data_IF_978737007137
#
_entry.id   IF_978737007137
#
_cell.length_a   1.000
_cell.length_b   1.000
_cell.length_c   1.000
_cell.angle_alpha   90.00
_cell.angle_beta   90.00
_cell.angle_gamma   90.00
#
_symmetry.space_group_name_H-M   'P 1'
#
loop_
_entity.id
_entity.type
_entity.pdbx_description
1 polymer ?
#
# COMPACT_ATOMS: atom_id res chain seq x y z
N UNK A 1 -24.06 -2.22 -4.58
CA UNK A 1 -23.70 -2.99 -2.75
C UNK A 1 -22.24 -3.30 -2.89
N UNK A 2 -21.47 -3.01 -2.48
CA UNK A 2 -19.95 -3.54 -2.36
C UNK A 2 -19.39 -4.39 -1.79
N UNK A 3 -20.61 -5.59 -1.57
CA UNK A 3 -20.36 -6.97 -1.07
C UNK A 3 -21.08 -7.80 -2.26
N UNK A 4 -21.15 -9.05 -1.79
CA UNK A 4 -21.81 -10.16 -2.50
C UNK A 4 -23.16 -10.13 -1.42
N UNK A 5 -22.40 -10.65 -0.28
CA UNK A 5 -23.31 -11.38 1.01
C UNK A 5 -23.12 -9.44 1.93
N UNK A 6 -24.65 -9.52 2.79
CA UNK A 6 -24.60 -8.18 3.57
C UNK A 6 -23.47 -8.39 4.45
N UNK A 7 -22.70 -7.64 4.89
CA UNK A 7 -21.65 -7.32 6.23
C UNK A 7 -22.15 -8.29 6.99
N UNK A 8 -21.30 -8.83 7.75
CA UNK A 8 -21.51 -9.22 9.20
C UNK A 8 -21.00 -7.52 10.66
N UNK A 9 -22.04 -7.46 11.67
CA UNK A 9 -21.47 -6.47 12.53
C UNK A 9 -19.40 -6.37 12.65
N UNK A 10 -19.45 -5.40 12.76
CA UNK A 10 -17.50 -5.34 13.40
C UNK A 10 -17.12 -6.20 13.87
N UNK A 11 -16.31 -7.31 14.02
CA UNK A 11 -15.86 -8.33 15.59
C UNK A 11 -14.62 -7.29 16.01
N UNK A 12 -15.18 -6.90 16.99
CA UNK A 12 -14.50 -5.74 18.31
C UNK A 12 -13.60 -6.78 18.83
N UNK A 13 -13.34 -8.20 19.00
CA UNK A 13 -11.94 -9.04 19.56
C UNK A 13 -10.96 -8.88 18.10
N UNK A 14 -11.38 -8.50 16.92
CA UNK A 14 -10.42 -8.64 15.80
C UNK A 14 -10.05 -6.33 15.67
N UNK A 15 -8.99 -6.76 15.13
CA UNK A 15 -8.27 -5.36 14.72
C UNK A 15 -9.13 -5.06 13.62
N UNK A 16 -8.74 -3.65 13.43
CA UNK A 16 -9.19 -2.89 12.16
C UNK A 16 -8.71 -3.66 10.79
N UNK A 17 -7.62 -3.61 10.52
CA UNK A 17 -7.11 -4.49 9.37
C UNK A 17 -7.64 -5.79 9.21
N UNK A 18 -7.55 -6.68 10.38
CA UNK A 18 -8.40 -8.01 9.78
C UNK A 18 -10.36 -8.28 9.50
N UNK A 19 -10.98 -6.96 10.11
CA UNK A 19 -12.22 -6.66 9.59
C UNK A 19 -12.16 -5.99 8.22
N UNK A 20 -10.89 -5.02 8.05
CA UNK A 20 -11.07 -5.13 6.50
C UNK A 20 -10.36 -5.75 5.55
N UNK A 21 -9.71 -7.04 5.77
CA UNK A 21 -9.51 -8.18 4.92
C UNK A 21 -10.29 -9.20 5.13
N UNK A 22 -11.23 -9.29 6.05
CA UNK A 22 -12.04 -10.59 5.47
C UNK A 22 -12.98 -11.26 4.53
N UNK A 23 -12.73 -12.14 4.26
CA UNK A 23 -12.81 -13.07 2.92
C UNK A 23 -14.19 -13.72 3.41
N UNK A 24 -15.29 -13.49 2.79
CA UNK A 24 -16.21 -14.65 2.87
C UNK A 24 -15.87 -16.05 1.80
N UNK A 25 -15.88 -16.92 2.07
CA UNK A 25 -15.48 -18.27 1.71
C UNK A 25 -16.88 -19.06 1.02
N UNK A 26 -17.07 -18.75 -0.51
CA UNK A 26 -18.04 -19.38 -1.39
C UNK A 26 -17.98 -20.78 -1.64
N UNK A 27 -17.84 -21.62 -0.65
CA UNK A 27 -17.13 -23.07 -0.64
C UNK A 27 -18.60 -23.44 -1.27
N UNK A 28 -20.13 -23.16 -0.84
CA UNK A 28 -21.14 -24.05 -1.50
C UNK A 28 -20.89 -24.02 -3.24
N UNK A 29 -20.53 -23.17 -4.02
CA UNK A 29 -20.21 -22.76 -5.40
C UNK A 29 -18.45 -23.49 -5.38
N UNK A 30 -17.40 -23.12 -5.25
CA UNK A 30 -16.45 -23.70 -5.42
C UNK A 30 -15.54 -23.54 -4.22
N UNK A 31 -14.50 -24.92 -3.88
CA UNK A 31 -14.09 -24.85 -2.54
C UNK A 31 -12.59 -23.88 -2.39
N UNK A 32 -12.28 -23.31 -3.84
CA UNK A 32 -11.17 -22.41 -4.18
C UNK A 32 -12.14 -20.71 -4.35
N UNK A 33 -12.71 -20.52 -4.32
CA UNK A 33 -13.90 -19.32 -4.46
C UNK A 33 -14.10 -18.51 -2.97
N UNK A 34 -13.45 -17.32 -3.39
CA UNK A 34 -13.68 -16.33 -2.20
C UNK A 34 -14.24 -15.12 -2.64
N UNK A 35 -15.05 -14.14 -1.43
CA UNK A 35 -15.43 -13.00 -1.88
C UNK A 35 -14.73 -11.72 -1.16
N UNK A 36 -14.76 -10.43 -1.34
CA UNK A 36 -14.64 -9.67 0.03
C UNK A 36 -16.05 -9.55 1.12
N UNK A 37 -15.59 -9.88 2.44
CA UNK A 37 -16.79 -9.71 2.96
C UNK A 37 -17.32 -8.49 3.17
N UNK A 38 -16.51 -6.84 3.29
CA UNK A 38 -16.91 -5.81 3.36
C UNK A 38 -16.59 -4.93 2.19
N UNK A 39 -17.05 -3.69 1.91
CA UNK A 39 -16.57 -2.82 0.75
C UNK A 39 -15.84 -2.22 0.83
N UNK A 40 -14.72 -2.45 -0.19
CA UNK A 40 -13.28 -2.20 -0.29
C UNK A 40 -12.98 -0.46 -0.24
N UNK A 41 -12.10 -0.03 0.60
CA UNK A 41 -11.61 1.59 0.65
C UNK A 41 -11.50 1.90 -0.86
N UNK A 42 -11.91 3.10 -1.24
CA UNK A 42 -12.04 3.93 -2.40
C UNK A 42 -11.24 5.60 -1.57
N UNK A 43 -9.64 5.24 -2.44
CA UNK A 43 -9.28 6.23 -2.01
C UNK A 43 -9.33 7.94 -2.66
N UNK A 44 -9.82 8.76 -2.02
CA UNK A 44 -10.02 10.17 -2.58
C UNK A 44 -9.28 10.72 -3.74
N UNK A 45 -9.75 10.65 -4.52
CA UNK A 45 -9.15 11.10 -6.21
C UNK A 45 -8.78 10.14 -6.96
N UNK A 46 -8.42 8.48 -6.54
CA UNK A 46 -7.46 7.32 -7.04
C UNK A 46 -8.88 6.69 -8.01
N UNK A 47 -8.62 6.43 -9.28
CA UNK A 47 -9.10 5.97 -9.97
C UNK A 47 -9.74 4.55 -9.39
N UNK A 48 -9.91 3.85 -8.73
CA UNK A 48 -10.48 2.77 -8.04
C UNK A 48 -9.76 1.99 -6.76
N UNK A 49 -10.18 0.99 -6.15
CA UNK A 49 -9.81 0.58 -5.29
C UNK A 49 -8.21 0.92 -4.65
N UNK A 50 -8.06 1.07 -3.23
CA UNK A 50 -6.78 1.04 -3.01
C UNK A 50 -5.96 -0.29 -2.99
N UNK A 51 -4.85 -0.47 -3.55
CA UNK A 51 -4.01 -1.61 -4.47
C UNK A 51 -3.38 -2.56 -3.34
N UNK A 52 -3.08 -2.31 -2.07
CA UNK A 52 -3.17 -3.08 -0.95
C UNK A 52 -4.57 -4.17 -0.31
N UNK A 53 -5.59 -3.06 -0.60
CA UNK A 53 -6.51 -4.30 -0.49
C UNK A 53 -6.39 -5.54 -1.12
N UNK A 54 -6.09 -5.05 -2.88
CA UNK A 54 -6.71 -6.60 -3.20
C UNK A 54 -5.26 -7.27 -3.42
N UNK A 55 -3.73 -7.33 -2.96
CA UNK A 55 -2.44 -7.71 -2.60
C UNK A 55 -2.94 -8.74 -1.49
N UNK A 56 -3.28 -7.73 -0.31
CA UNK A 56 -4.20 -8.76 0.84
C UNK A 56 -4.87 -9.84 1.02
N UNK A 57 -5.68 -9.25 0.05
CA UNK A 57 -7.27 -10.46 0.11
C UNK A 57 -6.80 -11.54 -1.25
N UNK A 58 -6.05 -11.30 -2.03
CA UNK A 58 -5.38 -12.48 -2.54
C UNK A 58 -4.65 -13.15 -2.08
N UNK A 59 -4.20 -12.85 -1.16
CA UNK A 59 -2.82 -13.61 -0.32
C UNK A 59 -3.40 -14.19 0.64
N UNK A 60 -4.36 -13.66 1.34
CA UNK A 60 -5.44 -14.44 2.40
C UNK A 60 -6.09 -15.46 1.46
N UNK A 61 -6.35 -15.48 0.74
CA UNK A 61 -7.11 -16.04 -0.42
C UNK A 61 -6.67 -17.19 -0.60
N UNK A 62 -5.10 -17.21 -1.27
CA UNK A 62 -4.13 -17.92 -1.21
C UNK A 62 -3.79 -19.08 0.22
N UNK A 63 -3.58 -18.62 1.23
CA UNK A 63 -3.17 -18.85 2.24
C UNK A 63 -4.30 -19.77 3.04
N UNK A 64 -5.54 -19.38 2.80
CA UNK A 64 -6.48 -20.50 3.11
C UNK A 64 -6.96 -22.10 2.32
N UNK A 65 -6.01 -22.10 1.28
CA UNK A 65 -5.78 -23.53 0.53
C UNK A 65 -4.69 -23.67 0.65
N UNK A 66 -3.87 -23.70 1.34
CA UNK A 66 -2.70 -24.35 1.78
C UNK A 66 -2.88 -24.83 2.91
N UNK A 67 -1.75 -26.11 3.29
CA UNK A 67 -1.71 -26.66 4.73
C UNK A 67 -1.26 -25.54 5.78
N UNK A 68 -1.74 -25.74 6.84
CA UNK A 68 -0.79 -24.95 7.93
C UNK A 68 0.29 -24.82 8.19
N UNK A 69 1.05 -25.90 8.08
CA UNK A 69 2.63 -25.78 7.60
C UNK A 69 3.20 -25.01 7.19
N UNK A 70 2.63 -24.86 5.53
CA UNK A 70 2.83 -23.92 4.63
C UNK A 70 2.79 -22.04 5.39
N UNK A 71 4.11 -21.57 4.47
CA UNK A 71 3.97 -20.11 5.30
C UNK A 71 4.27 -19.36 3.30
N UNK A 72 3.84 -18.45 2.84
CA UNK A 72 4.17 -17.63 1.88
C UNK A 72 5.83 -17.07 2.35
N UNK A 73 6.80 -17.28 1.01
CA UNK A 73 8.16 -16.78 0.62
C UNK A 73 8.25 -15.96 -0.47
N UNK A 74 6.84 -15.90 -1.98
CA UNK A 74 6.84 -14.76 -2.45
C UNK A 74 5.55 -14.60 -2.99
N UNK A 75 5.18 -13.48 -3.84
CA UNK A 75 4.48 -13.30 -3.87
C UNK A 75 4.30 -12.10 -5.27
N UNK A 76 4.43 -12.21 -6.12
CA UNK A 76 3.72 -11.65 -7.79
C UNK A 76 2.50 -11.14 -8.52
N UNK A 77 2.18 -10.02 -8.06
CA UNK A 77 0.86 -9.63 -8.71
C UNK A 77 0.61 -8.38 -9.88
N UNK A 78 -0.68 -8.31 -10.62
CA UNK A 78 -0.07 -7.37 -11.72
C UNK A 78 -1.99 -7.07 -11.84
N UNK A 79 -1.89 -5.12 -11.54
CA UNK A 79 -2.63 -4.78 -11.55
C UNK A 79 -3.43 -4.28 -12.86
N UNK A 80 -4.57 -5.05 -13.19
CA UNK A 80 -5.11 -5.20 -14.66
C UNK A 80 -6.10 -3.76 -15.26
N UNK A 81 -6.97 -3.84 -14.45
CA UNK A 81 -8.49 -2.54 -14.19
C UNK A 81 -8.55 -1.72 -12.87
N UNK A 82 -8.68 -0.90 -12.57
CA UNK A 82 -9.42 0.46 -11.81
C UNK A 82 -10.53 -0.40 -11.25
N UNK A 83 -10.56 -1.66 -9.88
CA UNK A 83 -11.11 -2.10 -9.05
C UNK A 83 -12.30 -1.10 -8.51
N UNK A 84 -13.53 -1.33 -8.73
CA UNK A 84 -14.62 -0.67 -8.19
C UNK A 84 -15.33 -1.07 -6.87
N UNK A 85 -15.16 0.17 -5.80
CA UNK A 85 -15.23 -0.23 -4.61
C UNK A 85 -17.02 -0.76 -4.25
N UNK A 86 -17.78 -0.45 -5.52
CA UNK A 86 -19.45 -0.89 -5.33
C UNK A 86 -19.76 -1.97 -5.83
N UNK A 87 -18.60 -2.58 -6.04
CA UNK A 87 -18.46 -4.05 -6.92
C UNK A 87 -17.88 -5.22 -5.75
N UNK A 88 -18.67 -6.11 -5.92
CA UNK A 88 -17.84 -7.31 -5.17
C UNK A 88 -17.03 -7.75 -6.26
N UNK A 89 -15.64 -8.04 -5.35
CA UNK A 89 -14.90 -8.59 -5.86
C UNK A 89 -14.88 -10.75 -5.62
N UNK A 90 -14.91 -11.51 -6.88
CA UNK A 90 -14.59 -12.36 -6.38
C UNK A 90 -13.20 -13.18 -6.97
N UNK A 91 -12.60 -13.42 -5.56
CA UNK A 91 -11.26 -13.91 -5.65
C UNK A 91 -11.36 -15.24 -5.80
N UNK A 92 -10.49 -16.22 -7.34
CA UNK A 92 -10.48 -17.33 -7.81
C UNK A 92 -9.36 -18.11 -7.44
N UNK A 93 -8.96 -19.22 -6.63
CA UNK A 93 -7.51 -19.65 -6.45
C UNK A 93 -7.47 -20.58 -7.66
N UNK A 94 -6.60 -20.84 -7.53
CA UNK A 94 -6.13 -22.05 -8.74
C UNK A 94 -4.81 -22.67 -8.23
N UNK A 95 -4.89 -24.00 -8.02
CA UNK A 95 -3.92 -24.93 -7.09
C UNK A 95 -3.05 -25.18 -8.45
N UNK A 96 -1.82 -24.44 -8.78
CA UNK A 96 -0.87 -24.72 -9.62
C UNK A 96 0.08 -25.40 -9.29
N UNK A 97 0.68 -25.79 -7.98
CA UNK A 97 1.14 -27.50 -7.47
C UNK A 97 1.08 -27.10 -6.08
N UNK A 98 1.06 -28.85 -5.61
CA UNK A 98 1.37 -28.93 -4.30
C UNK A 98 1.85 -29.78 -3.84
N UNK A 99 3.70 -29.28 -3.73
CA UNK A 99 4.59 -30.58 -3.06
C UNK A 99 4.64 -30.55 -1.80
N UNK A 100 5.81 -31.85 -1.98
CA UNK A 100 6.56 -31.69 0.19
C UNK A 100 6.78 -30.83 0.41
N UNK A 101 7.43 -29.70 -0.51
CA UNK A 101 8.06 -28.74 0.61
C UNK A 101 7.60 -27.22 0.20
N UNK A 102 7.06 -27.10 -1.25
CA UNK A 102 6.50 -25.88 -1.63
C UNK A 102 5.42 -26.60 -2.61
N UNK A 103 4.22 -25.41 -2.23
CA UNK A 103 2.95 -25.16 -2.95
C UNK A 103 3.00 -24.19 -3.82
N UNK A 104 2.41 -23.56 -4.69
CA UNK A 104 2.31 -22.46 -5.81
C UNK A 104 0.82 -22.56 -5.99
N UNK A 105 0.00 -21.29 -5.88
CA UNK A 105 -1.28 -20.85 -6.34
C UNK A 105 -1.02 -20.05 -6.78
N UNK A 106 -2.11 -19.47 -8.22
CA UNK A 106 -2.75 -18.25 -8.57
C UNK A 106 -3.86 -17.75 -8.52
N UNK A 107 -4.04 -16.69 -8.08
CA UNK A 107 -5.44 -15.67 -7.74
C UNK A 107 -5.81 -15.06 -8.53
N UNK A 108 -7.10 -15.01 -9.31
CA UNK A 108 -7.68 -14.19 -10.27
C UNK A 108 -8.65 -13.50 -9.14
N UNK A 109 -8.75 -11.74 -8.76
CA UNK A 109 -9.51 -10.95 -8.46
C UNK A 109 -10.33 -10.72 -9.51
N UNK A 110 -11.45 -10.81 -9.83
CA UNK A 110 -12.43 -10.04 -10.79
C UNK A 110 -13.95 -9.44 -10.12
N UNK A 111 -14.25 -8.75 -11.48
CA UNK A 111 -15.68 -7.95 -11.50
C UNK A 111 -15.92 -7.96 -12.70
N UNK A 112 -17.74 -8.12 -12.32
CA UNK A 112 -18.21 -8.49 -13.44
C UNK A 112 -17.58 -9.44 -14.79
N UNK A 113 -17.05 -10.20 -13.92
CA UNK A 113 -16.26 -11.59 -14.66
C UNK A 113 -15.00 -10.86 -15.62
N UNK A 114 -14.67 -9.78 -15.81
CA UNK A 114 -12.90 -9.19 -16.08
C UNK A 114 -12.48 -9.67 -14.82
N UNK A 115 -11.16 -9.64 -15.01
CA UNK A 115 -10.02 -9.64 -14.83
C UNK A 115 -9.54 -8.63 -14.16
N UNK A 116 -9.57 -8.28 -12.91
CA UNK A 116 -8.87 -6.73 -12.56
C UNK A 116 -7.49 -6.89 -11.86
N UNK A 117 -6.99 -7.89 -11.32
CA UNK A 117 -5.77 -7.97 -10.80
C UNK A 117 -5.60 -9.45 -10.31
N UNK A 118 -4.20 -10.03 -10.85
CA UNK A 118 -4.19 -11.45 -10.56
C UNK A 118 -2.50 -11.21 -9.81
N UNK A 119 -2.87 -12.50 -8.98
CA UNK A 119 -1.42 -12.80 -7.96
C UNK A 119 -0.88 -14.20 -8.18
N UNK A 120 0.62 -14.65 -8.22
CA UNK A 120 1.12 -15.93 -7.98
C UNK A 120 1.98 -15.86 -6.46
N UNK A 121 1.43 -16.88 -5.64
CA UNK A 121 2.09 -17.21 -4.34
C UNK A 121 2.84 -18.40 -4.42
N UNK A 122 4.23 -17.87 -3.75
CA UNK A 122 4.36 -19.47 -3.88
C UNK A 122 5.01 -19.28 -1.83
N UNK A 123 4.65 -20.56 -1.72
CA UNK A 123 4.97 -20.85 -0.26
C UNK A 123 5.69 -22.09 -0.25
N UNK A 124 6.35 -22.50 1.55
CA UNK A 124 7.36 -23.30 1.55
C UNK A 124 7.05 -23.75 2.86
N UNK A 125 7.04 -24.98 2.97
CA UNK A 125 6.60 -26.18 4.13
C UNK A 125 7.76 -25.41 5.13
N UNK A 126 6.98 -25.06 6.52
CA UNK A 126 7.69 -24.99 7.45
C UNK A 126 9.05 -25.84 8.27
N UNK A 127 10.34 -25.48 8.27
CA UNK A 127 11.47 -26.20 8.37
C UNK A 127 12.01 -27.32 7.15
N UNK A 128 11.46 -26.55 6.02
CA UNK A 128 11.87 -27.07 4.68
C UNK A 128 13.45 -26.97 4.64
N UNK A 129 14.13 -25.80 5.57
CA UNK A 129 15.79 -25.57 5.57
C UNK A 129 16.95 -26.78 5.48
N UNK A 130 16.56 -27.41 6.85
CA UNK A 130 17.44 -28.58 6.66
C UNK A 130 18.22 -27.91 7.89
N UNK A 131 19.13 -28.88 8.77
CA UNK A 131 19.94 -28.83 9.80
C UNK A 131 20.84 -27.57 9.61
N UNK A 132 21.50 -27.66 8.35
CA UNK A 132 22.84 -26.98 7.98
C UNK A 132 22.37 -25.89 6.82
N UNK A 133 22.29 -24.89 7.30
CA UNK A 133 21.77 -23.28 6.37
C UNK A 133 22.83 -22.50 5.88
N UNK A 134 22.42 -21.28 5.22
CA UNK A 134 23.60 -20.09 4.38
C UNK A 134 22.34 -19.65 4.76
N UNK A 135 22.59 -18.59 5.82
CA UNK A 135 21.84 -17.10 6.14
C UNK A 135 22.75 -16.05 6.41
N UNK A 136 22.02 -14.81 5.65
CA UNK A 136 22.82 -13.39 5.69
C UNK A 136 21.35 -12.07 5.29
N UNK A 137 21.16 -11.14 5.76
CA UNK A 137 20.20 -10.44 5.69
C UNK A 137 21.11 -9.28 5.77
N UNK A 138 21.05 -8.06 5.46
CA UNK A 138 21.22 -6.64 5.11
C UNK A 138 20.82 -6.20 6.76
N UNK A 139 21.51 -5.30 7.61
CA UNK A 139 20.95 -4.83 8.62
C UNK A 139 19.80 -3.65 8.55
N UNK A 140 18.61 -3.19 9.53
CA UNK A 140 18.48 -2.18 9.30
C UNK A 140 19.09 -0.65 9.28
N UNK A 141 19.09 0.21 8.75
CA UNK A 141 19.80 1.37 9.09
C UNK A 141 19.21 2.20 9.81
N UNK A 142 20.18 3.04 10.70
CA UNK A 142 20.13 3.61 11.70
C UNK A 142 19.11 5.01 11.54
N UNK A 143 18.76 4.96 12.15
CA UNK A 143 17.03 6.41 11.91
C UNK A 143 16.74 6.48 13.41
N UNK A 144 15.66 7.46 13.51
CA UNK A 144 15.12 7.49 14.68
C UNK A 144 14.03 7.13 14.71
N UNK A 145 13.55 6.45 15.94
CA UNK A 145 12.53 5.36 16.51
C UNK A 145 11.00 6.03 16.01
N UNK A 146 10.16 5.53 16.46
CA UNK A 146 8.54 6.13 15.77
C UNK A 146 8.51 6.40 17.69
N UNK A 147 7.54 7.49 17.32
CA UNK A 147 7.15 8.87 18.63
C UNK A 147 5.87 7.91 19.14
N UNK A 148 5.63 7.57 20.45
CA UNK A 148 4.52 6.88 21.09
C UNK A 148 3.27 7.80 21.14
N UNK A 149 2.57 7.71 20.82
CA UNK A 149 1.52 8.47 21.30
C UNK A 149 1.02 9.20 19.91
N UNK A 150 2.00 9.47 18.90
CA UNK A 150 2.00 10.65 18.03
C UNK A 150 1.23 9.97 16.55
N UNK A 151 -0.18 9.65 16.77
CA UNK A 151 -1.12 9.21 15.34
C UNK A 151 -1.07 9.62 14.26
N UNK A 152 -1.06 9.21 12.92
CA UNK A 152 -1.04 10.08 11.69
C UNK A 152 -2.78 10.17 11.56
N UNK A 153 -2.59 10.81 10.75
CA UNK A 153 -3.89 11.68 10.53
C UNK A 153 -4.51 11.61 9.03
N UNK A 154 -5.98 11.11 8.37
CA UNK A 154 -6.43 11.21 7.22
C UNK A 154 -6.37 12.18 6.92
N UNK A 155 -7.15 12.69 5.21
CA UNK A 155 -7.51 14.10 4.81
C UNK A 155 -8.50 14.57 5.76
N UNK A 156 -9.40 13.78 6.13
CA UNK A 156 -10.06 14.17 7.43
C UNK A 156 -10.15 14.89 8.89
N UNK A 157 -8.65 14.91 9.12
CA UNK A 157 -8.01 15.45 10.09
C UNK A 157 -8.11 14.16 11.52
N UNK A 158 -8.67 12.69 11.02
CA UNK A 158 -8.97 11.76 12.11
C UNK A 158 -8.09 10.68 11.89
N UNK A 159 -7.80 9.68 12.96
CA UNK A 159 -6.74 8.62 12.53
C UNK A 159 -8.12 7.48 12.23
N UNK A 160 -8.69 7.34 11.05
CA UNK A 160 -9.43 5.75 10.54
C UNK A 160 -8.86 5.45 10.01
N UNK A 161 -7.99 4.86 8.95
CA UNK A 161 -7.36 4.20 8.64
C UNK A 161 -6.47 2.73 9.29
N UNK A 162 -6.75 1.49 8.97
CA UNK A 162 -6.46 0.64 9.77
C UNK A 162 -4.85 0.15 10.15
N UNK A 163 -4.19 1.16 9.69
CA UNK A 163 -2.71 1.31 10.27
C UNK A 163 -2.10 2.54 10.25
N UNK A 164 -1.70 2.87 10.95
CA UNK A 164 -0.80 3.99 11.50
C UNK A 164 0.66 4.29 10.68
N UNK A 165 1.71 5.10 10.37
CA UNK A 165 3.03 5.73 9.79
C UNK A 165 2.78 6.97 10.24
N UNK A 166 4.50 6.69 10.51
CA UNK A 166 5.24 7.86 11.00
C UNK A 166 6.38 8.30 10.25
N UNK A 167 5.88 9.14 9.05
CA UNK A 167 7.47 9.57 8.40
C UNK A 167 8.63 9.89 8.88
N UNK A 168 9.66 9.86 8.33
CA UNK A 168 10.81 9.98 8.42
C UNK A 168 11.00 10.94 7.29
N UNK A 169 11.86 12.28 7.59
CA UNK A 169 12.41 12.94 6.78
C UNK A 169 13.21 12.18 5.45
N UNK A 170 13.17 12.29 4.21
CA UNK A 170 13.80 11.95 2.93
C UNK A 170 15.00 11.91 3.09
N UNK A 171 15.63 10.97 3.33
CA UNK A 171 17.34 11.06 3.18
C UNK A 171 17.78 11.46 1.94
N UNK A 172 18.91 12.41 1.95
CA UNK A 172 19.53 13.13 0.61
C UNK A 172 18.64 13.93 -0.13
N UNK A 173 17.42 14.79 0.47
CA UNK A 173 16.36 15.43 0.39
C UNK A 173 17.04 16.49 -0.63
N UNK A 174 18.02 17.29 0.19
CA UNK A 174 18.35 18.37 -1.30
C UNK A 174 19.37 17.60 -2.09
N UNK A 175 19.61 16.56 -2.44
CA UNK A 175 20.28 16.01 -3.76
C UNK A 175 19.37 16.43 -4.84
N UNK A 176 20.16 16.79 -5.89
CA UNK A 176 20.06 16.78 -7.13
C UNK A 176 19.00 15.68 -8.06
N UNK A 177 19.95 14.26 -7.15
CA UNK A 177 19.69 13.27 -8.22
C UNK A 177 18.42 12.66 -7.37
N UNK A 178 17.74 12.42 -7.42
CA UNK A 178 16.48 11.66 -7.43
C UNK A 178 16.56 10.02 -6.70
N UNK A 179 17.56 9.53 -7.31
CA UNK A 179 18.17 8.07 -7.46
C UNK A 179 18.52 7.63 -6.36
N UNK A 180 19.64 9.50 -5.97
CA UNK A 180 20.24 8.85 -4.10
C UNK A 180 19.28 9.51 -3.12
N UNK A 181 17.92 9.45 -3.52
CA UNK A 181 17.35 9.43 -1.97
C UNK A 181 16.13 8.49 -1.74
N UNK A 182 15.78 8.75 -0.26
CA UNK A 182 15.18 7.80 0.15
C UNK A 182 14.41 7.62 0.90
N UNK A 183 13.17 7.41 0.94
CA UNK A 183 11.61 7.58 1.73
C UNK A 183 11.93 6.01 2.94
N UNK A 184 11.30 7.40 4.25
CA UNK A 184 12.04 6.39 5.45
C UNK A 184 9.74 6.58 6.07
N UNK A 185 9.57 5.28 6.75
CA UNK A 185 8.38 5.42 7.72
C UNK A 185 8.69 4.52 8.90
N UNK A 186 7.74 4.47 9.64
CA UNK A 186 7.65 3.13 10.39
C UNK A 186 5.99 2.90 10.75
N UNK A 187 5.53 2.11 10.36
CA UNK A 187 4.63 1.71 10.38
C UNK A 187 3.86 0.53 11.06
N UNK A 188 2.69 0.21 11.41
CA UNK A 188 1.86 -0.28 12.40
C UNK A 188 0.38 -0.78 12.02
N UNK A 189 0.14 -1.88 12.47
CA UNK A 189 -1.57 -1.92 12.35
C UNK A 189 -2.17 -1.19 13.66
N UNK A 190 -3.45 -0.78 13.72
CA UNK A 190 -4.41 -0.29 14.54
C UNK A 190 -4.90 -1.61 14.94
N UNK A 191 -4.73 -1.45 16.62
CA UNK A 191 -5.18 -2.06 17.65
C UNK A 191 -4.24 -3.25 17.91
N UNK A 192 -4.84 -4.68 18.44
CA UNK A 192 -4.09 -6.08 18.46
C UNK A 192 -4.52 -6.78 17.47
N UNK A 193 -3.65 -7.44 16.73
CA UNK A 193 -4.16 -8.72 15.43
C UNK A 193 -4.17 -9.86 16.38
N UNK A 194 -5.56 -10.50 16.31
CA UNK A 194 -6.03 -11.31 17.08
C UNK A 194 -5.32 -12.22 17.01
N UNK A 195 -5.39 -13.63 18.33
CA UNK A 195 -5.20 -14.44 18.26
C UNK A 195 -5.74 -15.63 17.55
N UNK A 196 -6.71 -15.13 17.10
CA UNK A 196 -7.92 -16.06 16.23
C UNK A 196 -7.17 -15.89 14.38
N UNK A 197 -6.60 -14.70 14.23
CA UNK A 197 -5.72 -14.71 13.27
C UNK A 197 -4.39 -15.10 12.72
N UNK A 198 -4.08 -15.15 13.72
CA UNK A 198 -2.78 -16.06 13.76
C UNK A 198 -1.58 -15.27 13.30
N UNK A 199 -0.81 -16.05 12.69
CA UNK A 199 0.49 -15.16 12.03
C UNK A 199 -0.10 -14.70 10.62
N UNK A 200 -1.11 -15.76 10.01
CA UNK A 200 -1.80 -15.36 8.62
C UNK A 200 -2.22 -13.96 8.41
N UNK A 201 -2.83 -13.30 9.68
CA UNK A 201 -2.97 -12.24 9.42
C UNK A 201 -2.37 -10.97 9.70
N UNK A 202 -0.79 -11.03 10.39
CA UNK A 202 -0.05 -10.40 10.13
C UNK A 202 0.48 -10.50 8.80
N UNK A 203 1.05 -11.49 8.15
CA UNK A 203 1.52 -11.42 6.96
C UNK A 203 0.35 -10.55 5.96
N UNK A 204 -1.43 -10.65 5.79
CA UNK A 204 -2.16 -10.62 5.11
C UNK A 204 -2.30 -8.52 5.28
N UNK A 205 -1.64 -8.52 6.88
CA UNK A 205 -1.50 -6.89 7.40
C UNK A 205 -0.41 -6.17 6.42
N UNK A 206 1.18 -7.18 6.94
CA UNK A 206 2.40 -6.73 6.06
C UNK A 206 1.75 -6.52 4.63
N UNK A 207 1.71 -7.21 3.61
CA UNK A 207 0.69 -7.13 2.53
C UNK A 207 -0.01 -6.23 1.83
N UNK A 208 -0.67 -5.69 3.08
CA UNK A 208 -1.68 -4.32 3.28
C UNK A 208 -0.81 -3.09 2.95
N UNK A 209 0.49 -3.27 4.06
CA UNK A 209 1.03 -1.98 4.33
C UNK A 209 2.25 -1.98 2.95
N UNK A 210 2.54 -2.40 2.57
CA UNK A 210 3.42 -2.50 1.80
C UNK A 210 3.48 -1.97 0.56
N UNK A 211 1.64 -1.72 0.07
CA UNK A 211 1.68 -0.81 -0.81
C UNK A 211 1.13 0.33 -0.52
N UNK A 212 1.50 0.97 0.83
CA UNK A 212 1.35 2.27 1.30
C UNK A 212 2.32 3.29 0.91
N UNK A 213 2.17 4.29 0.03
CA UNK A 213 2.73 5.23 -0.60
C UNK A 213 4.10 4.64 -1.53
N UNK A 214 3.79 3.60 -2.14
CA UNK A 214 4.85 2.65 -2.71
C UNK A 214 5.25 3.44 -3.64
N UNK A 215 4.62 3.21 -5.08
CA UNK A 215 4.61 4.21 -6.15
C UNK A 215 5.12 5.61 -5.72
N UNK A 216 4.28 5.72 -4.58
CA UNK A 216 4.36 7.47 -4.17
C UNK A 216 5.63 8.16 -3.92
N UNK A 217 6.63 7.00 -3.24
CA UNK A 217 8.24 7.23 -3.79
C UNK A 217 8.58 8.44 -4.64
N UNK A 218 8.40 7.71 -5.74
CA UNK A 218 8.22 8.45 -7.64
C UNK A 218 8.40 10.10 -7.07
N UNK A 219 7.28 10.65 -6.86
CA UNK A 219 6.41 12.31 -6.65
C UNK A 219 7.33 12.42 -5.42
N UNK A 220 7.85 11.81 -4.22
CA UNK A 220 8.67 12.68 -3.15
C UNK A 220 9.81 12.89 -3.46
N UNK A 221 10.65 11.98 -4.36
CA UNK A 221 11.96 12.32 -4.60
C UNK A 221 12.30 13.08 -5.86
N UNK A 222 11.13 13.60 -6.66
CA UNK A 222 11.18 14.30 -7.67
C UNK A 222 10.53 15.66 -7.26
N UNK A 223 9.87 15.67 -5.84
CA UNK A 223 8.95 16.66 -5.58
C UNK A 223 7.90 17.68 -6.39
N UNK A 224 7.16 16.40 -7.01
CA UNK A 224 5.88 16.26 -7.93
C UNK A 224 4.88 16.80 -6.95
N UNK A 225 3.72 17.47 -7.95
CA UNK A 225 2.83 17.76 -6.95
C UNK A 225 1.50 17.36 -7.52
N UNK A 226 0.74 16.65 -6.32
CA UNK A 226 -0.68 15.67 -6.10
C UNK A 226 -1.74 16.64 -6.15
N UNK A 227 -1.82 17.67 -5.76
CA UNK A 227 -2.83 18.41 -5.56
C UNK A 227 -3.42 19.12 -7.10
N UNK A 228 -4.22 19.22 -7.71
CA UNK A 228 -4.74 20.35 -8.34
C UNK A 228 -5.43 20.93 -8.30
N UNK A 229 -4.64 22.31 -8.52
CA UNK A 229 -5.35 23.88 -7.81
C UNK A 229 -6.15 23.97 -9.17
N UNK A 230 -6.16 23.58 -10.11
CA UNK A 230 -7.06 24.42 -11.37
C UNK A 230 -8.09 23.85 -11.61
N UNK A 231 -9.27 24.23 -11.66
CA UNK A 231 -10.89 24.10 -11.75
C UNK A 231 -10.66 23.44 -13.22
N UNK A 232 -11.58 21.83 -13.66
CA UNK A 232 -11.88 21.34 -14.53
C UNK A 232 -13.45 22.37 -14.77
N UNK A 233 -13.44 23.12 -15.67
CA UNK A 233 -14.33 24.04 -15.92
C UNK A 233 -15.35 24.02 -15.67
N UNK A 234 -16.73 24.56 -15.97
CA UNK A 234 -18.00 24.48 -14.97
C UNK A 234 -18.97 23.31 -14.09
N UNK A 235 -17.43 22.20 -13.75
CA UNK A 235 -18.15 21.26 -12.95
C UNK A 235 -17.92 21.60 -11.85
N UNK A 236 -18.25 20.75 -10.78
CA UNK A 236 -18.42 20.66 -9.23
C UNK A 236 -16.60 20.00 -9.00
N UNK A 237 -15.89 20.47 -8.15
CA UNK A 237 -14.98 20.58 -7.44
C UNK A 237 -13.96 19.53 -7.83
N UNK A 238 -12.73 19.15 -8.15
CA UNK A 238 -12.24 17.76 -8.39
C UNK A 238 -11.72 17.17 -6.66
N UNK A 239 -12.02 15.95 -6.58
CA UNK A 239 -11.70 15.49 -5.39
C UNK A 239 -10.32 16.15 -4.80
N UNK A 240 -9.12 16.79 -5.85
CA UNK A 240 -8.48 17.16 -5.28
C UNK A 240 -8.28 18.41 -4.64
N UNK A 241 -9.26 18.89 -5.02
CA UNK A 241 -9.78 20.86 -5.32
C UNK A 241 -10.13 20.55 -3.48
N UNK A 242 -10.93 19.93 -3.00
CA UNK A 242 -11.69 19.26 -1.49
C UNK A 242 -10.60 18.82 -0.71
N UNK A 243 -9.69 18.38 -1.34
CA UNK A 243 -8.66 17.69 -0.73
C UNK A 243 -7.68 18.62 -0.15
N UNK A 244 -7.25 19.72 -1.06
CA UNK A 244 -6.64 20.67 -0.93
C UNK A 244 -7.09 21.91 0.06
N UNK A 245 -8.36 21.82 -0.40
CA UNK A 245 -9.70 23.03 0.97
C UNK A 245 -9.30 22.70 2.40
N UNK A 246 -9.03 21.33 2.71
CA UNK A 246 -9.16 20.70 3.88
C UNK A 246 -7.59 20.68 4.37
N UNK A 247 -6.56 20.59 3.60
CA UNK A 247 -5.17 20.82 4.14
C UNK A 247 -5.17 22.37 4.46
N UNK A 248 -5.00 23.04 3.49
CA UNK A 248 -5.02 24.52 3.66
C UNK A 248 -5.97 25.20 5.48
N UNK A 249 -6.92 24.59 5.50
CA UNK A 249 -7.37 24.48 6.64
C UNK A 249 -6.74 24.12 8.27
N UNK A 250 -6.13 23.09 7.69
CA UNK A 250 -5.50 22.05 9.13
C UNK A 250 -4.27 23.20 9.63
N UNK A 251 -3.44 22.84 10.73
CA UNK A 251 -2.55 23.52 11.56
C UNK A 251 -1.48 23.12 10.85
N UNK A 252 -0.02 23.39 11.43
CA UNK A 252 1.27 23.07 10.50
C UNK A 252 1.46 21.83 11.35
N UNK A 253 1.45 21.50 12.82
CA UNK A 253 1.04 20.50 13.28
C UNK A 253 0.83 19.05 12.80
N UNK A 254 -0.83 19.27 12.76
CA UNK A 254 -1.68 18.00 12.28
C UNK A 254 -1.24 18.11 10.38
N UNK A 255 -0.48 19.02 9.85
CA UNK A 255 -0.22 18.53 8.35
C UNK A 255 1.14 18.06 8.41
N UNK A 256 1.86 17.86 9.29
CA UNK A 256 2.78 16.66 9.59
C UNK A 256 2.65 15.70 9.89
N UNK A 257 1.28 15.43 10.56
CA UNK A 257 0.84 14.28 10.76
C UNK A 257 0.26 13.36 9.66
N UNK A 258 -0.27 14.50 8.50
CA UNK A 258 -0.81 13.86 7.79
C UNK A 258 -0.53 12.79 6.73
N UNK A 259 -0.65 11.79 6.41
CA UNK A 259 0.55 10.44 5.66
C UNK A 259 0.40 10.66 3.85
N UNK A 260 0.04 11.88 3.56
CA UNK A 260 0.35 12.08 2.21
C UNK A 260 1.35 13.10 1.91
N UNK A 261 1.15 14.02 3.03
CA UNK A 261 1.65 15.53 2.91
C UNK A 261 3.30 16.03 3.33
N UNK A 262 4.45 15.63 2.72
CA UNK A 262 5.50 16.10 2.98
C UNK A 262 6.42 17.14 3.37
N UNK A 263 7.30 17.31 3.24
CA UNK A 263 7.87 18.66 3.83
C UNK A 263 7.80 19.72 2.32
N UNK A 264 8.04 19.13 1.25
CA UNK A 264 8.07 19.75 0.42
C UNK A 264 6.34 20.61 0.20
N UNK A 265 5.46 19.32 0.09
CA UNK A 265 4.15 19.67 0.31
C UNK A 265 3.66 20.47 1.17
N UNK A 266 4.00 20.66 2.35
CA UNK A 266 4.14 21.69 3.36
C UNK A 266 4.52 22.88 3.16
N UNK A 267 5.45 23.31 2.77
CA UNK A 267 6.07 24.23 2.16
C UNK A 267 5.53 24.99 1.21
N UNK A 268 4.55 24.62 0.33
CA UNK A 268 4.12 24.71 -0.74
C UNK A 268 2.32 25.10 -0.41
N UNK A 269 1.84 24.41 0.56
CA UNK A 269 0.57 24.68 1.47
C UNK A 269 0.91 25.86 2.15
N UNK A 270 2.02 26.48 2.96
CA UNK A 270 1.95 27.60 3.86
C UNK A 270 2.50 28.71 2.67
N UNK A 271 3.10 28.73 1.68
CA UNK A 271 2.95 29.90 0.78
C UNK A 271 2.28 30.23 0.17
N UNK A 272 1.03 28.97 -0.30
CA UNK A 272 -0.38 29.11 -0.45
C UNK A 272 -1.34 30.28 0.48
N UNK A 273 -1.09 29.50 1.79
CA UNK A 273 -2.38 30.16 2.39
C UNK A 273 -1.52 31.69 2.66
N UNK A 274 -0.36 32.19 2.39
CA UNK A 274 0.15 33.49 2.57
C UNK A 274 -0.21 34.14 1.23
N UNK A 275 -1.06 33.49 0.32
CA UNK A 275 -1.45 34.50 -0.79
C UNK A 275 -0.55 34.55 -2.38
N UNK A 276 0.79 33.50 -1.87
CA UNK A 276 1.90 33.64 -2.91
C UNK A 276 0.96 32.73 -4.23
N UNK A 277 1.91 33.15 -5.50
CA UNK A 277 1.43 32.80 -6.53
C UNK A 277 2.14 31.28 -6.77
N UNK A 278 2.43 30.01 -5.92
CA UNK A 278 2.93 29.35 -6.57
C UNK A 278 2.45 27.96 -8.13
N UNK A 279 2.11 29.14 -8.80
CA UNK A 279 1.73 28.76 -10.14
C UNK A 279 3.29 29.34 -11.21
N UNK A 280 3.76 30.29 -10.64
CA UNK A 280 4.43 31.41 -11.49
C UNK A 280 5.94 31.26 -10.77
N UNK A 281 6.46 30.93 -9.49
CA UNK A 281 7.88 30.59 -9.29
C UNK A 281 8.92 29.52 -9.53
N UNK A 282 8.24 28.55 -9.38
CA UNK A 282 8.80 27.57 -10.18
C UNK A 282 7.75 26.37 -9.98
N UNK A 283 7.13 25.95 -11.88
CA UNK A 283 6.08 25.03 -11.72
C UNK A 283 6.56 23.75 -11.25
N UNK A 284 6.73 23.15 -10.44
CA UNK A 284 7.19 21.52 -10.09
C UNK A 284 5.80 21.18 -10.61
N UNK A 285 6.58 19.81 -11.54
CA UNK A 285 5.25 19.34 -12.14
C UNK A 285 4.77 18.88 -11.95
N UNK A 286 2.85 18.87 -12.33
CA UNK A 286 1.89 18.24 -11.40
C UNK A 286 1.43 16.76 -11.58
N UNK A 287 1.44 15.98 -11.19
CA UNK A 287 1.02 14.22 -11.43
C UNK A 287 -0.01 14.73 -12.13
N UNK A 288 -0.57 14.21 -13.20
CA UNK A 288 -1.50 14.13 -14.25
C UNK A 288 -2.17 12.42 -14.23
N UNK A 289 -1.16 11.45 -13.54
CA UNK A 289 -1.77 9.99 -13.64
C UNK A 289 -0.62 9.36 -12.72
N UNK A 290 -1.18 8.65 -12.05
CA UNK A 290 -0.41 7.97 -10.85
C UNK A 290 -1.00 6.63 -10.96
N UNK A 291 -0.42 5.53 -10.92
CA UNK A 291 -1.55 4.04 -11.10
C UNK A 291 0.24 2.87 -10.80
N UNK A 292 -0.40 2.00 -9.44
CA UNK A 292 0.37 0.95 -9.62
C UNK A 292 0.38 -0.14 -11.22
N UNK A 293 1.50 -0.92 -11.64
CA UNK A 293 1.29 -1.49 -12.41
C UNK A 293 1.43 -3.34 -12.06
N UNK A 294 1.81 -3.29 -11.21
CA UNK A 294 2.34 -4.65 -10.56
C UNK A 294 2.56 -4.36 -9.37
N UNK A 295 3.05 -5.54 -8.28
CA UNK A 295 3.52 -5.53 -6.95
C UNK A 295 4.25 -6.83 -6.51
N UNK A 296 5.78 -6.85 -6.06
CA UNK A 296 5.78 -8.15 -5.90
C UNK A 296 6.48 -7.95 -4.12
N UNK A 297 6.11 -9.26 -3.81
CA UNK A 297 6.84 -9.19 -2.00
C UNK A 297 7.80 -10.60 -2.10
N UNK A 298 8.71 -10.46 -1.00
CA UNK A 298 9.50 -11.46 -1.09
C UNK A 298 9.54 -11.28 0.55
N UNK A 299 9.21 -12.62 1.13
CA UNK A 299 9.32 -12.57 2.62
C UNK A 299 9.86 -13.66 3.00
N UNK A 300 11.03 -12.81 3.89
CA UNK A 300 12.58 -13.52 4.45
C UNK A 300 12.21 -14.04 5.49
N UNK A 301 11.69 -13.55 6.98
CA UNK A 301 11.41 -14.12 8.20
C UNK A 301 9.66 -13.90 8.52
N UNK A 302 9.37 -14.53 7.71
CA UNK A 302 7.56 -14.32 8.07
C UNK A 302 7.20 -14.57 9.65
N UNK A 303 7.85 -15.47 10.13
CA UNK A 303 7.41 -15.46 11.59
C UNK A 303 8.27 -14.15 12.63
N UNK A 304 9.14 -13.87 11.97
CA UNK A 304 9.82 -12.70 12.93
C UNK A 304 9.18 -11.74 13.16
N UNK A 305 8.14 -11.57 13.06
CA UNK A 305 7.82 -9.70 12.99
C UNK A 305 5.85 -10.00 13.77
N UNK A 306 5.37 -9.12 14.04
CA UNK A 306 3.93 -8.96 14.33
C UNK A 306 3.68 -7.67 13.43
N UNK A 307 2.92 -7.65 13.12
CA UNK A 307 1.68 -6.67 12.19
C UNK A 307 1.57 -5.16 12.82
N UNK A 308 1.08 -5.93 14.11
CA UNK A 308 0.86 -3.94 15.11
C UNK A 308 1.45 -4.15 16.03
N UNK A 309 3.15 -4.61 15.68
CA UNK A 309 4.34 -3.36 16.07
C UNK A 309 5.25 -2.86 15.27
N UNK A 310 5.42 -1.77 15.66
CA UNK A 310 6.16 -0.90 14.61
C UNK A 310 6.89 -1.81 13.39
N UNK A 311 6.57 -1.25 12.38
CA UNK A 311 7.78 -2.13 11.09
C UNK A 311 8.70 -0.64 10.53
N UNK A 312 9.68 -1.04 10.76
CA UNK A 312 10.51 0.22 9.84
C UNK A 312 10.20 0.10 8.05
N UNK A 313 10.54 0.81 7.18
CA UNK A 313 10.39 0.70 5.69
C UNK A 313 11.09 1.82 5.54
N UNK A 314 12.33 1.51 4.32
CA UNK A 314 12.76 2.23 3.57
C UNK A 314 12.85 1.98 1.59
N UNK A 315 12.56 2.52 1.23
CA UNK A 315 12.28 3.24 -0.07
C UNK A 315 12.92 4.01 -0.91
N UNK A 316 13.33 3.25 -2.17
CA UNK A 316 14.17 4.14 -3.37
C UNK A 316 13.87 4.11 -4.40
N UNK A 317 14.31 5.01 -5.37
CA UNK A 317 13.52 4.59 -6.90
C UNK A 317 14.97 4.94 -8.00
N UNK A 318 15.45 3.36 -8.66
CA UNK A 318 16.60 3.44 -9.16
C UNK A 318 16.65 3.81 -10.47
N UNK A 319 15.16 3.95 -11.29
CA UNK A 319 14.85 4.76 -12.52
C UNK A 319 13.67 4.93 -12.40
N UNK A 320 13.35 5.87 -13.19
CA UNK A 320 11.95 6.75 -13.48
C UNK A 320 12.55 7.37 -15.15
N UNK A 321 11.26 6.89 -16.34
CA UNK A 321 11.56 7.30 -17.56
C UNK A 321 9.78 6.68 -18.17
N UNK A 322 9.89 6.44 -19.72
CA UNK A 322 8.45 6.38 -20.49
C UNK A 322 7.25 6.51 -19.81
N UNK A 323 7.31 7.66 -18.53
CA UNK A 323 6.14 7.36 -18.10
C UNK A 323 5.57 6.59 -16.91
N UNK A 324 6.58 5.79 -17.11
CA UNK A 324 6.85 4.56 -15.61
C UNK A 324 7.90 4.97 -14.72
N UNK A 325 8.31 4.40 -13.66
CA UNK A 325 9.37 4.03 -12.54
C UNK A 325 9.03 3.04 -11.66
N UNK A 326 10.50 2.58 -10.83
CA UNK A 326 10.76 1.47 -10.52
C UNK A 326 10.73 1.83 -9.13
N UNK A 327 10.00 1.00 -7.97
CA UNK A 327 10.65 1.48 -6.54
C UNK A 327 10.54 0.27 -6.01
N UNK A 328 11.70 -0.33 -5.15
CA UNK A 328 12.29 -0.96 -3.86
C UNK A 328 11.83 -0.70 -2.84
N UNK A 329 11.93 -1.64 -2.02
CA UNK A 329 11.70 -1.39 -0.65
C UNK A 329 12.10 -2.42 -0.10
N UNK A 330 12.59 -2.50 1.57
CA UNK A 330 12.62 -3.37 2.31
C UNK A 330 12.05 -2.32 3.92
N UNK A 331 11.56 -3.62 4.32
CA UNK A 331 10.69 -3.33 5.53
C UNK A 331 11.80 -4.25 6.93
N UNK A 332 11.45 -3.65 7.77
CA UNK A 332 12.57 -4.23 8.80
C UNK A 332 11.29 -4.52 10.08
N UNK A 333 11.62 -5.41 10.96
CA UNK A 333 10.74 -5.83 12.52
C UNK A 333 11.16 -4.47 13.14
N UNK A 334 10.68 -3.88 14.68
CA UNK A 334 11.37 -3.52 15.24
C UNK A 334 12.82 -3.68 16.07
N UNK A 335 13.04 -5.21 15.68
CA UNK A 335 14.55 -5.35 16.39
C UNK A 335 15.48 -5.28 15.13
N UNK A 336 14.92 -4.80 13.84
CA UNK A 336 16.09 -5.09 13.05
C UNK A 336 15.91 -5.91 11.88
N UNK A 337 14.98 -7.03 12.09
CA UNK A 337 15.34 -7.74 11.27
C UNK A 337 14.80 -7.85 9.78
N UNK A 338 15.71 -8.24 8.91
CA UNK A 338 14.49 -7.73 7.56
C UNK A 338 13.43 -9.10 7.45
N UNK A 339 11.82 -8.41 6.89
CA UNK A 339 11.17 -9.26 7.21
C UNK A 339 10.29 -9.26 5.97
N UNK A 340 10.50 -8.33 4.93
CA UNK A 340 10.33 -8.07 3.28
C UNK A 340 11.11 -7.34 2.97
N UNK A 341 10.95 -7.60 1.72
CA UNK A 341 11.58 -6.80 0.27
C UNK A 341 10.55 -6.58 -0.83
N UNK A 342 10.39 -5.78 -1.00
CA UNK A 342 9.04 -5.40 -2.38
C UNK A 342 9.69 -4.79 -3.47
N UNK A 343 8.84 -4.77 -4.62
CA UNK A 343 9.65 -4.02 -6.05
C UNK A 343 7.76 -3.47 -6.55
N UNK A 344 7.82 -2.31 -6.93
CA UNK A 344 6.49 -2.26 -7.71
C UNK A 344 6.86 -1.30 -8.86
N UNK A 345 6.49 -1.22 -10.09
CA UNK A 345 6.52 -0.50 -11.13
C UNK A 345 4.94 -0.20 -11.63
N UNK A 346 5.22 1.89 -11.45
CA UNK A 346 3.91 2.04 -11.87
C UNK A 346 4.07 3.27 -12.76
N UNK A 347 2.48 3.69 -13.49
CA UNK A 347 2.77 4.65 -14.30
C UNK A 347 2.61 5.73 -13.75
N UNK A 348 3.51 6.28 -14.06
CA UNK A 348 3.88 8.24 -13.44
C UNK A 348 3.49 8.99 -14.90
N UNK A 349 2.72 10.19 -14.99
CA UNK A 349 2.70 10.91 -15.72
C UNK A 349 2.69 11.86 -15.51
N UNK A 350 2.96 12.95 -15.62
CA UNK A 350 2.45 14.45 -15.73
C UNK A 350 1.39 15.00 -16.59
N UNK A 351 0.87 16.09 -15.68
CA UNK A 351 -0.14 16.55 -16.40
C UNK A 351 0.24 17.31 -17.81
N UNK A 352 -0.05 17.63 -18.65
CA UNK A 352 0.58 18.22 -19.99
C UNK A 352 -0.38 19.80 -19.97
N UNK A 353 -0.03 20.07 -21.07
CA UNK A 353 -0.76 21.16 -21.49
C UNK A 353 -2.26 21.01 -22.34
N UNK A 354 -3.07 21.91 -22.88
CA UNK A 354 -3.93 21.91 -23.06
C UNK A 354 -3.40 21.20 -24.86
N UNK A 355 -2.72 21.83 -25.29
CA UNK A 355 -2.19 21.51 -26.54
C UNK A 355 -1.37 20.23 -26.98
N UNK A 356 -0.93 19.02 -25.58
CA UNK A 356 -0.50 18.17 -25.88
C UNK A 356 -1.85 17.16 -26.64
N UNK A 357 -0.93 15.91 -27.40
CA UNK A 357 -2.05 14.96 -27.78
C UNK A 357 -1.88 13.95 -26.91
N UNK A 358 -1.00 13.85 -25.57
CA UNK A 358 -1.41 12.56 -24.82
C UNK A 358 -1.76 12.71 -23.63
#
# INVERSE_FOLDING_TARGET
MGTLIRPRPLNESQSAIENVLELTHLSDIDPDLFTNARPLWHPPGARGIYGGAAIAQCLSAAMKTVPENFTVHSMHCYFILAGNSEIPIIYHVERVRSGKSFATRTVQARQRAKVIFTATCSFVRQNSGGEKKVEHAVKMPDCPGPVDGMDDLDHGGAPTGPFQSQRIEILNNDSPYPDTKKCRQWMKARGIISETGGHEAHLSALAYMSDSYFVGTIARVHKLWRYSAVRKGNTKSSIDEDVLKKLLAMDDEDLKRVKFVDQADLKRIQRMRNGEDVSREEPSPEIGMMVSLDHSIYFHNPRAFRADEWMFTEMETPWTGDGRGLVFQKMFSKDGTLIATCVQEGLVRLRQSSDSKL
#
